data_IF_950993082760
#
_entry.id   IF_950993082760
#
_cell.length_a   1.000
_cell.length_b   1.000
_cell.length_c   1.000
_cell.angle_alpha   90.00
_cell.angle_beta   90.00
_cell.angle_gamma   90.00
#
_symmetry.space_group_name_H-M   'P 1'
#
loop_
_entity.id
_entity.type
_entity.pdbx_description
1 polymer ?
#
# COMPACT_ATOMS: atom_id res chain seq x y z
N UNK A 1 43.98 -9.29 -34.23
CA UNK A 1 44.89 -8.01 -34.96
C UNK A 1 46.02 -7.49 -34.38
N UNK A 2 46.07 -7.54 -32.87
CA UNK A 2 47.63 -6.84 -32.28
C UNK A 2 49.05 -7.90 -32.90
N UNK A 3 48.41 -9.29 -32.72
CA UNK A 3 49.27 -10.40 -33.41
C UNK A 3 49.78 -10.14 -34.85
N UNK A 4 49.29 -9.41 -35.97
CA UNK A 4 49.15 -9.32 -37.25
C UNK A 4 50.19 -8.15 -37.68
N UNK A 5 50.93 -8.67 -38.42
CA UNK A 5 52.15 -7.87 -38.87
C UNK A 5 51.50 -6.88 -40.38
N UNK A 6 51.99 -6.04 -40.26
CA UNK A 6 51.87 -4.88 -41.40
C UNK A 6 52.36 -5.35 -42.58
N UNK A 7 51.56 -5.56 -43.76
CA UNK A 7 52.08 -6.02 -44.76
C UNK A 7 53.00 -5.12 -45.63
N UNK A 8 53.01 -3.99 -45.29
CA UNK A 8 54.02 -3.09 -46.15
C UNK A 8 55.44 -3.27 -45.38
N UNK A 9 55.71 -2.82 -44.14
CA UNK A 9 56.81 -2.92 -43.17
C UNK A 9 57.09 -4.47 -42.14
N UNK A 10 56.00 -5.29 -42.11
CA UNK A 10 56.62 -6.51 -41.67
C UNK A 10 56.43 -6.26 -40.20
N UNK A 11 56.36 -5.31 -39.51
CA UNK A 11 56.22 -5.08 -37.85
C UNK A 11 54.43 -5.32 -37.63
N UNK A 12 54.44 -5.71 -36.57
CA UNK A 12 53.48 -6.52 -35.87
C UNK A 12 53.25 -4.95 -35.03
N UNK A 13 51.32 -4.77 -35.29
CA UNK A 13 51.18 -3.69 -35.25
C UNK A 13 50.78 -3.90 -33.32
N UNK A 14 50.81 -4.03 -32.35
CA UNK A 14 50.94 -4.50 -31.12
C UNK A 14 49.42 -4.02 -30.46
N UNK A 15 49.16 -3.95 -29.15
CA UNK A 15 48.40 -3.97 -28.73
C UNK A 15 47.71 -2.30 -28.63
N UNK A 16 48.77 -1.60 -28.27
CA UNK A 16 48.91 0.31 -28.08
C UNK A 16 48.32 0.82 -29.55
N UNK A 17 48.60 0.68 -30.34
CA UNK A 17 48.06 1.14 -31.72
C UNK A 17 46.81 0.09 -32.56
N UNK A 18 46.78 -0.91 -31.83
CA UNK A 18 45.15 -1.50 -32.48
C UNK A 18 44.15 -0.55 -31.17
N UNK A 19 44.57 -0.65 -30.13
CA UNK A 19 43.24 -0.17 -29.14
C UNK A 19 43.25 1.20 -29.61
N UNK A 20 44.29 1.98 -29.83
CA UNK A 20 43.86 3.74 -30.30
C UNK A 20 43.19 3.35 -31.19
N UNK A 21 43.25 2.85 -32.59
CA UNK A 21 42.44 2.87 -33.86
C UNK A 21 41.25 2.29 -33.44
N UNK A 22 40.82 1.21 -32.16
CA UNK A 22 39.19 0.69 -32.18
C UNK A 22 38.83 1.72 -30.91
N UNK A 23 39.31 2.85 -30.54
CA UNK A 23 38.99 3.62 -29.72
C UNK A 23 38.69 2.71 -28.40
N UNK A 24 39.30 1.67 -28.01
CA UNK A 24 39.34 0.50 -26.91
C UNK A 24 39.93 0.76 -26.15
N UNK A 25 39.54 1.06 -24.18
CA UNK A 25 40.69 1.19 -23.43
C UNK A 25 41.41 -0.32 -23.59
N UNK A 26 42.90 -0.30 -22.89
CA UNK A 26 43.66 -1.05 -23.08
C UNK A 26 43.20 -2.04 -22.12
N UNK A 27 43.01 -1.61 -20.67
CA UNK A 27 42.49 -2.46 -20.04
C UNK A 27 40.88 -3.04 -20.29
N UNK A 28 40.34 -2.92 -20.98
CA UNK A 28 39.54 -3.85 -21.81
C UNK A 28 39.68 -4.65 -22.88
N UNK A 29 41.00 -4.14 -23.39
CA UNK A 29 41.07 -5.93 -24.05
C UNK A 29 41.84 -6.81 -23.87
N UNK A 30 42.90 -6.47 -22.70
CA UNK A 30 43.55 -7.34 -21.47
C UNK A 30 42.66 -7.96 -21.19
N UNK A 31 41.33 -7.60 -20.60
CA UNK A 31 40.60 -8.56 -19.78
C UNK A 31 39.67 -8.77 -20.92
N UNK A 32 38.75 -8.82 -21.70
CA UNK A 32 38.61 -10.11 -23.10
C UNK A 32 39.16 -10.58 -23.16
N UNK A 33 40.73 -10.74 -23.02
CA UNK A 33 41.82 -11.30 -23.30
C UNK A 33 41.71 -12.30 -22.37
N UNK A 34 41.83 -12.11 -21.04
CA UNK A 34 41.57 -13.32 -19.99
C UNK A 34 40.70 -14.19 -19.66
N UNK A 35 39.59 -13.36 -20.11
CA UNK A 35 38.13 -14.36 -20.00
C UNK A 35 38.38 -15.14 -21.14
N UNK A 36 38.58 -14.69 -22.27
CA UNK A 36 38.63 -15.96 -23.30
C UNK A 36 39.66 -16.90 -23.35
N UNK A 37 40.48 -16.74 -22.38
CA UNK A 37 41.74 -18.14 -21.65
C UNK A 37 41.21 -18.47 -20.81
N UNK A 38 39.93 -18.53 -20.02
CA UNK A 38 39.28 -18.95 -18.94
C UNK A 38 38.11 -19.24 -19.18
N UNK A 39 37.23 -19.87 -20.44
CA UNK A 39 36.10 -20.11 -20.36
C UNK A 39 35.05 -20.73 -19.22
N UNK A 40 35.74 -21.47 -18.88
CA UNK A 40 35.04 -21.97 -17.16
C UNK A 40 34.60 -20.30 -15.73
N UNK A 41 35.16 -19.61 -16.13
CA UNK A 41 34.97 -18.46 -15.21
C UNK A 41 33.52 -17.82 -15.22
N UNK A 42 32.96 -18.29 -14.20
CA UNK A 42 31.78 -18.11 -13.69
C UNK A 42 32.21 -16.32 -13.67
N UNK A 43 31.33 -15.46 -13.98
CA UNK A 43 31.52 -14.47 -14.03
C UNK A 43 30.42 -13.99 -12.86
N UNK A 44 31.24 -13.41 -11.29
CA UNK A 44 30.51 -13.40 -10.39
C UNK A 44 29.58 -11.19 -10.48
N UNK A 45 28.04 -11.33 -10.61
CA UNK A 45 27.66 -10.17 -10.80
C UNK A 45 28.21 -9.24 -9.88
N UNK A 46 28.80 -8.52 -10.17
CA UNK A 46 29.29 -6.64 -9.57
C UNK A 46 27.69 -6.67 -8.56
N UNK A 47 28.19 -6.63 -7.42
CA UNK A 47 26.97 -5.75 -6.32
C UNK A 47 27.65 -6.12 -4.74
N UNK A 48 26.87 -5.45 -3.64
CA UNK A 48 27.38 -5.88 -2.65
C UNK A 48 26.85 -6.92 -2.43
N UNK A 49 28.21 -8.08 -1.61
CA UNK A 49 28.07 -9.00 -1.28
C UNK A 49 27.13 -9.31 -0.46
N UNK A 50 25.68 -9.96 -0.51
CA UNK A 50 24.45 -10.32 0.37
C UNK A 50 25.11 -11.51 1.41
N UNK A 51 24.51 -11.58 2.83
CA UNK A 51 24.41 -12.76 3.73
C UNK A 51 23.79 -13.79 2.96
N UNK A 52 22.61 -13.33 2.26
CA UNK A 52 21.51 -14.19 1.77
C UNK A 52 21.82 -15.31 0.36
N UNK A 53 22.07 -16.03 -0.26
CA UNK A 53 21.70 -16.94 -1.33
C UNK A 53 20.34 -16.57 -2.09
N UNK A 54 20.25 -16.52 -3.61
CA UNK A 54 18.80 -15.79 -4.10
C UNK A 54 18.33 -17.22 -3.24
N UNK A 55 18.27 -18.70 -3.40
CA UNK A 55 17.42 -19.29 -3.19
C UNK A 55 16.80 -19.12 -1.55
N UNK A 56 18.18 -19.01 -0.28
CA UNK A 56 17.32 -18.61 1.00
C UNK A 56 16.59 -17.55 1.14
N UNK A 57 16.75 -16.47 0.13
CA UNK A 57 16.26 -14.87 0.20
C UNK A 57 14.59 -15.80 -0.30
N UNK A 58 14.66 -16.43 -1.30
CA UNK A 58 13.54 -17.21 -1.53
C UNK A 58 12.53 -17.81 -1.02
N UNK A 59 12.91 -18.84 0.08
CA UNK A 59 12.45 -19.24 0.98
C UNK A 59 12.16 -18.09 1.94
N UNK A 60 12.83 -17.37 2.31
CA UNK A 60 12.52 -16.17 3.17
C UNK A 60 10.90 -14.90 3.03
N UNK A 61 10.87 -15.03 1.95
CA UNK A 61 9.92 -14.46 0.80
C UNK A 61 9.41 -15.09 1.11
N UNK A 62 8.66 -16.50 1.05
CA UNK A 62 7.52 -17.46 1.10
C UNK A 62 7.32 -17.30 2.60
N UNK A 63 8.27 -17.97 3.55
CA UNK A 63 7.83 -17.62 4.67
C UNK A 63 6.96 -16.22 4.96
N UNK A 64 7.68 -15.19 5.13
CA UNK A 64 6.72 -14.01 5.16
C UNK A 64 5.79 -14.34 4.68
N UNK A 65 5.03 -14.26 3.44
CA UNK A 65 3.88 -14.38 2.73
C UNK A 65 3.13 -15.27 3.11
N UNK A 66 3.33 -16.78 3.62
CA UNK A 66 2.55 -17.67 5.07
C UNK A 66 2.48 -17.11 5.90
N UNK A 67 2.86 -15.95 6.50
CA UNK A 67 2.96 -15.51 7.51
C UNK A 67 1.80 -14.69 7.63
N UNK A 68 1.85 -13.71 6.41
CA UNK A 68 0.91 -12.51 6.31
C UNK A 68 -0.19 -12.86 6.42
N UNK A 69 -1.17 -11.80 7.38
CA UNK A 69 -3.06 -12.51 7.17
C UNK A 69 -3.77 -11.34 5.94
N UNK A 70 -3.16 -11.26 5.37
CA UNK A 70 -3.27 -10.61 3.67
C UNK A 70 -2.82 -11.84 2.52
N UNK A 71 -3.64 -11.40 1.42
CA UNK A 71 -3.61 -12.18 0.30
C UNK A 71 -3.44 -10.89 -0.77
N UNK A 72 -2.08 -11.45 -1.37
CA UNK A 72 -1.21 -10.68 -2.68
C UNK A 72 -0.42 -9.85 -2.11
N UNK A 73 0.08 -9.73 -1.16
CA UNK A 73 0.95 -8.33 -0.69
C UNK A 73 2.25 -7.66 -1.89
N UNK A 74 2.10 -7.20 -2.02
CA UNK A 74 2.76 -6.56 -3.26
C UNK A 74 4.77 -6.76 -2.94
N UNK A 75 5.61 -6.61 -3.68
CA UNK A 75 6.92 -6.66 -3.21
C UNK A 75 7.46 -5.92 -2.37
N UNK A 76 7.21 -4.54 -2.78
CA UNK A 76 7.35 -3.57 -1.35
C UNK A 76 6.91 -3.63 -0.45
N UNK A 77 5.66 -4.61 0.19
CA UNK A 77 5.64 -4.65 1.42
C UNK A 77 6.17 -6.27 1.76
N UNK A 78 6.38 -6.97 1.03
CA UNK A 78 7.45 -7.92 1.28
C UNK A 78 8.70 -7.38 1.60
N UNK A 79 9.43 -6.62 0.85
CA UNK A 79 10.87 -6.19 1.23
C UNK A 79 10.82 -5.62 2.85
N UNK A 80 9.63 -5.02 2.98
CA UNK A 80 9.34 -3.68 4.28
C UNK A 80 9.45 -5.14 5.37
N UNK A 81 8.58 -6.08 5.20
CA UNK A 81 8.38 -7.02 6.28
C UNK A 81 9.73 -8.12 6.34
N UNK A 82 10.42 -8.16 5.42
CA UNK A 82 11.81 -8.41 5.55
C UNK A 82 13.03 -8.15 6.21
N UNK A 83 12.98 -7.17 6.05
CA UNK A 83 13.44 -5.75 7.05
C UNK A 83 13.25 -5.90 8.33
N UNK A 84 12.04 -5.63 8.48
CA UNK A 84 11.38 -5.93 10.26
C UNK A 84 11.84 -7.17 10.79
N UNK A 85 11.76 -8.68 10.05
CA UNK A 85 12.58 -9.75 10.55
C UNK A 85 13.91 -10.02 10.38
N UNK A 86 14.81 -8.64 10.12
CA UNK A 86 16.37 -8.69 10.15
C UNK A 86 17.07 -9.06 8.67
N UNK A 87 16.10 -8.98 8.02
CA UNK A 87 17.01 -9.56 6.49
C UNK A 87 17.17 -8.43 5.34
N UNK A 88 18.23 -7.49 5.24
CA UNK A 88 18.63 -6.66 4.44
C UNK A 88 19.09 -7.26 3.28
N UNK A 89 18.08 -6.73 2.02
CA UNK A 89 18.41 -7.14 0.54
C UNK A 89 17.71 -5.39 -0.12
N UNK A 90 17.75 -6.02 -1.24
CA UNK A 90 16.98 -4.19 -2.18
C UNK A 90 16.11 -4.66 -2.26
N UNK A 91 15.05 -3.80 -3.16
CA UNK A 91 13.29 -3.97 -3.70
C UNK A 91 13.78 -4.46 -5.06
N UNK A 92 14.64 -4.14 -5.69
CA UNK A 92 15.06 -5.05 -6.90
C UNK A 92 14.66 -6.50 -6.90
N UNK A 93 16.23 -6.78 -5.98
CA UNK A 93 16.28 -7.84 -5.91
C UNK A 93 14.83 -9.07 -5.86
N UNK A 94 14.08 -8.11 -4.34
CA UNK A 94 12.75 -8.74 -3.92
C UNK A 94 11.63 -9.19 -5.26
N UNK A 95 11.33 -7.88 -6.09
CA UNK A 95 10.59 -8.12 -7.23
C UNK A 95 11.43 -9.34 -8.02
N UNK A 96 12.65 -8.87 -8.12
CA UNK A 96 12.81 -10.16 -9.37
C UNK A 96 12.75 -11.82 -8.81
N UNK A 97 13.22 -11.77 -8.02
CA UNK A 97 13.26 -13.33 -7.27
C UNK A 97 11.11 -13.46 -7.05
N UNK A 98 10.45 -12.45 -6.43
CA UNK A 98 8.99 -12.84 -6.29
C UNK A 98 8.04 -13.00 -7.66
N UNK A 99 9.19 -12.46 -9.18
CA UNK A 99 8.61 -12.52 -10.62
C UNK A 99 8.72 -13.69 -10.96
N UNK A 100 10.51 -14.19 -10.63
CA UNK A 100 10.87 -15.69 -10.93
C UNK A 100 9.56 -16.87 -10.57
N UNK A 101 9.36 -16.72 -9.58
CA UNK A 101 8.79 -17.61 -8.68
C UNK A 101 7.24 -17.49 -8.58
N UNK A 102 6.92 -16.58 -9.50
CA UNK A 102 5.46 -16.62 -9.63
C UNK A 102 4.42 -15.64 -8.64
N UNK A 103 5.23 -15.41 -7.46
CA UNK A 103 4.76 -15.37 -5.63
C UNK A 103 4.51 -13.39 -6.50
N UNK A 104 4.60 -12.78 -7.20
CA UNK A 104 4.08 -11.16 -7.57
C UNK A 104 1.78 -11.46 -7.28
N UNK A 105 1.81 -10.47 -6.61
CA UNK A 105 0.40 -9.89 -6.54
C UNK A 105 -0.06 -9.92 -7.61
N UNK A 106 -1.39 -10.21 -8.44
CA UNK A 106 -2.00 -9.50 -9.88
C UNK A 106 -2.17 -8.19 -9.97
N UNK A 107 -1.73 -8.38 -11.12
CA UNK A 107 -1.18 -6.57 -11.56
C UNK A 107 -2.56 -6.54 -12.08
N UNK A 108 -3.07 -5.19 -11.83
CA UNK A 108 -4.34 -4.62 -12.16
C UNK A 108 -3.90 -3.56 -13.28
N UNK A 109 -3.32 -3.89 -13.98
CA UNK A 109 -2.85 -2.56 -15.17
C UNK A 109 -4.40 -2.43 -16.21
N UNK A 110 -5.29 -1.67 -16.01
CA UNK A 110 -5.56 -0.32 -16.27
C UNK A 110 -4.93 0.57 -16.05
N UNK A 111 -4.84 0.75 -17.87
CA UNK A 111 -4.33 2.38 -17.51
C UNK A 111 -5.19 3.71 -17.22
N UNK A 112 -4.33 4.07 -16.22
CA UNK A 112 -4.49 5.29 -15.64
C UNK A 112 -4.45 6.33 -16.35
N UNK A 113 -5.60 7.01 -16.96
CA UNK A 113 -6.06 8.09 -17.78
C UNK A 113 -5.49 9.34 -16.63
N UNK A 114 -4.75 10.17 -17.37
CA UNK A 114 -3.73 11.41 -16.76
C UNK A 114 -4.95 12.25 -16.35
N UNK A 115 -5.12 11.73 -15.52
CA UNK A 115 -6.28 13.14 -14.40
C UNK A 115 -5.61 13.98 -13.88
N UNK A 116 -5.01 15.25 -14.28
CA UNK A 116 -4.52 16.27 -13.65
C UNK A 116 -5.24 16.56 -11.96
N UNK A 117 -4.31 16.35 -10.91
CA UNK A 117 -4.80 16.18 -9.60
C UNK A 117 -4.84 17.53 -9.56
N UNK A 118 -5.84 18.52 -8.87
CA UNK A 118 -5.81 20.09 -9.37
C UNK A 118 -5.49 20.23 -7.20
N UNK A 119 -5.51 19.04 -6.40
CA UNK A 119 -4.87 19.41 -5.31
C UNK A 119 -4.70 18.00 -4.64
N UNK A 120 -4.31 18.18 -3.40
CA UNK A 120 -4.12 16.50 -2.20
C UNK A 120 -4.71 17.79 -1.25
N UNK A 121 -5.08 16.13 -0.45
CA UNK A 121 -5.63 16.77 1.53
C UNK A 121 -4.82 16.25 1.70
N UNK A 122 -3.93 17.03 2.73
CA UNK A 122 -2.17 17.23 3.82
C UNK A 122 -3.35 17.16 5.13
N UNK A 123 -3.09 16.23 6.40
CA UNK A 123 -3.66 15.99 7.13
C UNK A 123 -2.15 16.03 7.76
N UNK A 124 -2.12 16.47 9.27
CA UNK A 124 -0.74 16.64 9.79
C UNK A 124 -1.10 15.91 10.77
N UNK A 125 -2.42 15.70 11.30
CA UNK A 125 -2.71 15.18 12.76
C UNK A 125 -3.66 14.12 13.04
N UNK A 126 -3.85 12.97 13.56
CA UNK A 126 -5.08 12.06 13.10
C UNK A 126 -5.83 12.92 14.12
N UNK A 127 -7.16 12.58 13.52
CA UNK A 127 -8.59 12.85 13.95
C UNK A 127 -8.75 14.21 13.50
N UNK A 128 -8.05 14.97 12.17
CA UNK A 128 -8.50 16.25 11.89
C UNK A 128 -9.47 16.01 10.65
N UNK A 129 -9.35 14.66 9.77
CA UNK A 129 -10.37 14.37 8.78
C UNK A 129 -10.85 13.52 9.01
N UNK A 130 -12.40 12.48 8.74
CA UNK A 130 -12.24 11.26 8.71
C UNK A 130 -12.91 11.53 7.51
N UNK A 131 -12.64 10.31 6.56
CA UNK A 131 -13.79 10.24 5.08
C UNK A 131 -14.77 8.46 5.41
N UNK A 132 -15.64 8.82 5.12
CA UNK A 132 -17.24 8.12 5.44
C UNK A 132 -17.26 8.28 3.57
N UNK A 133 -18.21 6.55 3.43
CA UNK A 133 -18.26 6.64 1.93
C UNK A 133 -18.91 5.12 2.36
N UNK A 134 -19.51 4.22 0.99
CA UNK A 134 -20.17 3.20 1.29
C UNK A 134 -19.74 1.95 0.41
N UNK A 135 -20.04 0.73 0.44
CA UNK A 135 -20.09 0.15 -0.46
C UNK A 135 -21.20 -1.03 -1.01
N UNK A 136 -20.94 -2.09 -1.60
CA UNK A 136 -22.07 -2.60 -1.68
C UNK A 136 -21.51 -4.27 -1.64
N UNK A 137 -22.06 -4.94 -0.82
CA UNK A 137 -22.10 -6.70 -0.79
C UNK A 137 -23.35 -7.34 -0.84
N UNK A 138 -23.10 -8.09 -1.06
CA UNK A 138 -24.65 -10.15 -0.45
C UNK A 138 -23.84 -10.49 0.31
N UNK A 139 -25.37 -10.95 0.68
CA UNK A 139 -25.06 -11.76 1.94
C UNK A 139 -26.59 -12.95 1.58
N UNK A 140 -25.86 -14.60 1.93
CA UNK A 140 -26.77 -15.69 0.98
C UNK A 140 -28.85 -15.33 2.09
N UNK A 141 -29.15 -15.02 2.82
CA UNK A 141 -29.92 -14.72 3.81
C UNK A 141 -30.75 -13.47 2.97
N UNK A 142 -29.71 -12.18 3.06
CA UNK A 142 -30.79 -10.83 3.05
C UNK A 142 -30.68 -10.26 1.42
N UNK A 143 -29.57 -11.14 0.64
CA UNK A 143 -29.55 -10.34 -0.41
C UNK A 143 -28.42 -9.49 -0.65
N UNK A 144 -28.87 -8.37 -0.89
CA UNK A 144 -27.76 -6.75 -1.50
C UNK A 144 -27.34 -6.18 -0.18
N UNK A 145 -26.64 -6.10 0.40
CA UNK A 145 -26.42 -5.12 1.93
C UNK A 145 -25.53 -4.21 1.81
N UNK A 146 -25.46 -2.96 2.64
CA UNK A 146 -24.62 -2.10 2.71
C UNK A 146 -23.37 -2.27 3.41
N UNK A 147 -22.05 -2.10 3.04
CA UNK A 147 -20.97 -1.51 4.21
C UNK A 147 -20.74 -0.36 4.14
N UNK A 148 -20.89 0.14 5.29
CA UNK A 148 -20.50 2.04 5.13
C UNK A 148 -19.05 1.64 6.10
N UNK A 149 -18.49 3.34 5.97
CA UNK A 149 -16.83 2.84 6.11
C UNK A 149 -16.71 4.02 6.59
N UNK A 150 -15.87 4.41 8.13
CA UNK A 150 -15.39 5.70 7.92
C UNK A 150 -13.75 5.65 8.42
N UNK A 151 -13.00 6.16 7.64
CA UNK A 151 -11.58 5.92 7.56
C UNK A 151 -10.56 7.87 7.84
N UNK A 152 -9.83 7.34 9.07
CA UNK A 152 -8.21 8.80 9.54
C UNK A 152 -8.09 9.33 8.14
N UNK A 153 -7.93 10.12 7.38
CA UNK A 153 -7.31 10.38 6.48
C UNK A 153 -6.37 11.05 6.47
N UNK A 154 -5.70 11.01 7.99
CA UNK A 154 -4.00 10.82 8.30
C UNK A 154 -3.10 9.67 8.37
N UNK A 155 -3.78 8.76 9.29
CA UNK A 155 -3.70 7.28 9.51
C UNK A 155 -4.02 6.41 8.33
N UNK A 156 -4.78 6.74 7.93
CA UNK A 156 -5.40 5.76 7.23
C UNK A 156 -6.26 4.77 7.83
N UNK A 157 -6.12 4.73 9.34
CA UNK A 157 -7.16 3.96 10.45
C UNK A 157 -8.39 4.28 10.02
N UNK A 158 -8.84 2.41 10.10
CA UNK A 158 -10.60 2.18 9.99
C UNK A 158 -10.90 2.90 11.11
N UNK A 159 -12.05 3.86 11.28
CA UNK A 159 -12.30 4.46 12.58
C UNK A 159 -13.63 3.83 12.50
N UNK A 160 -14.62 3.33 11.60
CA UNK A 160 -15.88 2.39 11.78
C UNK A 160 -16.04 1.75 10.54
N UNK A 161 -16.87 0.61 10.73
CA UNK A 161 -17.10 -0.24 10.01
C UNK A 161 -18.81 -0.83 10.37
N UNK A 162 -19.70 -0.42 9.22
CA UNK A 162 -20.77 -1.33 9.53
C UNK A 162 -21.52 -1.71 8.60
N UNK A 163 -22.67 -2.54 8.78
CA UNK A 163 -23.31 -3.27 7.48
C UNK A 163 -24.63 -3.28 7.66
N UNK A 164 -25.32 -3.06 6.63
CA UNK A 164 -26.85 -2.98 7.01
C UNK A 164 -27.57 -3.69 5.61
N UNK A 165 -28.86 -4.10 6.07
CA UNK A 165 -29.54 -4.58 4.86
C UNK A 165 -30.23 -3.12 4.09
N UNK A 166 -30.69 -2.21 4.92
CA UNK A 166 -30.55 -0.88 4.30
C UNK A 166 -29.72 0.24 4.74
N UNK A 167 -29.85 0.87 3.25
CA UNK A 167 -28.59 2.20 3.21
C UNK A 167 -29.47 3.33 3.48
N UNK A 168 -29.95 3.24 5.11
CA UNK A 168 -30.32 4.38 5.92
C UNK A 168 -29.58 5.33 6.13
N UNK A 169 -30.04 6.89 6.50
CA UNK A 169 -29.21 7.66 7.32
C UNK A 169 -28.61 7.18 8.51
N UNK A 170 -29.12 6.53 9.31
CA UNK A 170 -28.83 5.91 10.49
C UNK A 170 -27.55 5.14 10.86
N UNK A 171 -27.94 4.15 9.86
CA UNK A 171 -26.97 3.34 9.86
C UNK A 171 -25.45 4.20 8.55
N UNK A 172 -25.82 4.82 8.15
CA UNK A 172 -24.42 5.40 7.68
C UNK A 172 -23.66 6.28 8.87
N UNK A 173 -24.80 6.46 10.12
CA UNK A 173 -23.76 7.35 11.15
C UNK A 173 -22.89 6.03 12.28
N UNK A 174 -23.38 5.10 11.81
CA UNK A 174 -22.83 4.10 12.97
C UNK A 174 -21.28 3.75 12.56
N UNK A 175 -20.31 3.85 11.28
CA UNK A 175 -18.93 4.12 11.46
C UNK A 175 -18.69 5.20 12.19
N UNK A 176 -19.12 6.65 12.30
CA UNK A 176 -18.75 7.35 13.06
C UNK A 176 -18.84 7.23 14.79
N UNK A 177 -20.39 7.06 15.02
CA UNK A 177 -20.82 6.59 16.14
C UNK A 177 -19.90 5.12 16.72
N UNK A 178 -18.96 4.34 16.26
CA UNK A 178 -18.13 3.81 16.61
C UNK A 178 -16.04 4.16 16.98
N UNK A 179 -16.23 5.29 15.71
CA UNK A 179 -14.98 6.17 16.11
C UNK A 179 -14.83 7.51 16.45
N UNK A 180 -16.18 7.62 17.03
CA UNK A 180 -16.47 8.41 18.80
C UNK A 180 -16.19 7.97 19.93
N UNK A 181 -16.69 6.70 19.73
CA UNK A 181 -16.72 5.79 20.90
C UNK A 181 -14.95 5.50 21.34
N UNK A 182 -14.29 5.52 20.15
CA UNK A 182 -13.42 4.71 20.19
C UNK A 182 -11.92 5.86 20.76
N UNK A 183 -12.28 6.85 19.83
CA UNK A 183 -11.39 7.84 19.81
C UNK A 183 -11.25 8.61 20.22
N UNK A 184 -12.45 9.79 20.63
CA UNK A 184 -12.84 10.82 21.52
C UNK A 184 -13.68 10.59 22.72
N UNK A 185 -13.39 9.78 23.32
CA UNK A 185 -13.58 9.47 25.03
C UNK A 185 -15.40 9.31 25.11
N UNK A 186 -15.71 8.67 24.15
CA UNK A 186 -17.28 8.74 23.93
C UNK A 186 -18.34 9.22 23.45
N UNK A 187 -19.13 8.81 23.36
CA UNK A 187 -20.45 9.86 22.57
C UNK A 187 -21.41 10.65 22.70
N UNK A 188 -21.27 11.82 23.24
CA UNK A 188 -21.63 12.72 23.96
C UNK A 188 -21.29 14.35 22.34
N UNK A 189 -22.30 15.40 23.22
CA UNK A 189 -22.27 16.49 22.70
C UNK A 189 -20.84 16.68 22.06
N UNK A 190 -20.83 17.59 21.23
CA UNK A 190 -18.99 18.09 21.07
C UNK A 190 -17.71 17.04 21.32
N UNK A 191 -17.96 15.89 21.44
CA UNK A 191 -16.94 14.51 21.85
C UNK A 191 -15.92 14.95 20.63
N UNK A 192 -16.34 15.14 19.43
CA UNK A 192 -15.44 15.10 17.87
C UNK A 192 -14.91 16.32 17.29
N UNK A 193 -15.23 17.41 18.80
CA UNK A 193 -15.15 19.12 18.28
C UNK A 193 -13.28 18.71 17.38
N UNK A 194 -13.87 19.77 16.09
CA UNK A 194 -12.42 19.66 15.40
C UNK A 194 -12.11 18.59 14.57
N UNK A 195 -13.04 17.10 14.23
CA UNK A 195 -13.04 16.53 12.95
C UNK A 195 -13.83 16.79 12.19
N UNK A 196 -13.09 17.22 11.02
CA UNK A 196 -14.32 17.20 9.43
C UNK A 196 -14.43 16.04 9.30
N UNK A 197 -15.91 15.63 8.82
CA UNK A 197 -15.98 14.35 8.06
C UNK A 197 -17.00 15.00 6.72
N UNK A 198 -15.72 13.98 5.88
CA UNK A 198 -15.86 13.82 4.67
C UNK A 198 -16.72 13.17 4.49
N UNK A 199 -17.57 13.22 3.22
CA UNK A 199 -18.64 12.54 2.36
C UNK A 199 -19.28 12.73 1.21
N UNK A 200 -19.07 12.04 0.18
CA UNK A 200 -20.03 12.61 -0.67
C UNK A 200 -21.78 12.88 -0.68
N UNK A 201 -22.09 13.38 -1.69
CA UNK A 201 -23.34 13.88 -1.51
C UNK A 201 -24.78 12.88 -1.90
N UNK A 202 -24.04 11.52 -1.05
CA UNK A 202 -25.44 10.50 -1.01
C UNK A 202 -26.38 10.97 -0.32
N UNK A 203 -27.63 10.92 -0.11
CA UNK A 203 -28.73 11.34 -0.05
C UNK A 203 -28.83 10.81 1.66
N UNK A 204 -27.90 9.88 2.50
CA UNK A 204 -28.10 9.47 3.75
C UNK A 204 -26.74 10.67 4.26
N UNK A 205 -26.02 11.10 3.76
CA UNK A 205 -25.24 12.08 4.37
C UNK A 205 -25.38 13.08 4.32
N UNK A 206 -26.44 13.33 3.35
CA UNK A 206 -26.98 15.05 2.88
C UNK A 206 -28.11 15.22 3.98
N UNK A 207 -29.27 14.23 4.76
CA UNK A 207 -30.50 14.18 5.45
C UNK A 207 -29.97 14.91 6.80
N UNK A 208 -30.85 15.62 6.84
CA UNK A 208 -31.18 16.79 8.08
C UNK A 208 -30.50 15.83 9.35
N UNK A 209 -31.55 14.53 9.37
CA UNK A 209 -30.71 13.49 10.56
C UNK A 209 -29.13 13.24 10.78
N UNK A 210 -28.64 13.57 9.77
CA UNK A 210 -27.56 13.03 9.55
C UNK A 210 -26.46 14.32 9.86
N UNK A 211 -27.26 15.15 9.26
CA UNK A 211 -26.23 16.49 9.81
C UNK A 211 -26.46 17.01 10.98
N UNK A 212 -27.86 16.94 11.50
CA UNK A 212 -27.71 17.05 12.78
C UNK A 212 -27.12 16.49 14.41
N UNK A 213 -26.69 14.87 13.83
CA UNK A 213 -26.05 14.16 15.02
C UNK A 213 -24.26 14.30 14.42
N UNK A 214 -23.95 14.92 13.71
CA UNK A 214 -22.54 15.13 13.07
C UNK A 214 -21.95 16.54 14.12
N UNK A 215 -23.39 17.51 14.05
CA UNK A 215 -23.40 18.72 14.72
C UNK A 215 -23.33 18.38 16.16
N UNK A 216 -24.37 17.61 16.24
CA UNK A 216 -24.12 17.34 18.20
C UNK A 216 -22.90 16.89 18.51
N UNK A 217 -21.91 15.91 17.53
CA UNK A 217 -20.69 15.04 18.18
C UNK A 217 -20.01 16.56 17.88
N UNK A 218 -20.02 17.68 17.27
CA UNK A 218 -19.14 18.90 17.54
C UNK A 218 -18.27 18.77 15.64
N UNK A 219 -18.52 17.55 14.90
CA UNK A 219 -17.88 17.46 13.98
C UNK A 219 -18.26 18.49 12.37
N UNK A 220 -17.78 18.58 11.89
CA UNK A 220 -17.40 19.96 10.49
C UNK A 220 -17.96 18.80 9.69
N UNK A 221 -19.00 19.02 8.74
CA UNK A 221 -19.28 18.71 7.53
C UNK A 221 -18.29 19.14 6.43
N UNK A 222 -18.13 18.28 5.53
CA UNK A 222 -17.00 18.68 4.50
C UNK A 222 -17.74 17.72 3.25
N UNK A 223 -18.35 18.20 2.66
CA UNK A 223 -18.84 17.33 1.33
C UNK A 223 -18.18 17.96 0.30
N UNK A 224 -17.80 16.65 -0.47
CA UNK A 224 -16.80 16.10 -1.61
C UNK A 224 -17.52 17.53 -2.77
N UNK A 225 -16.04 18.12 -3.60
CA UNK A 225 -16.74 18.61 -4.67
C UNK A 225 -17.81 17.66 -5.25
N UNK A 226 -18.78 18.61 -6.07
CA UNK A 226 -19.39 17.62 -7.25
C UNK A 226 -18.65 16.96 -8.30
N UNK A 227 -18.59 16.33 -8.82
CA UNK A 227 -18.27 15.64 -10.09
C UNK A 227 -16.46 15.82 -9.88
N UNK A 228 -15.81 15.60 -8.87
CA UNK A 228 -14.51 15.45 -8.20
C UNK A 228 -14.69 14.34 -7.34
N UNK A 229 -14.48 13.20 -7.88
CA UNK A 229 -14.32 11.72 -6.95
C UNK A 229 -13.03 11.53 -6.39
N UNK A 230 -11.67 12.95 -6.97
CA UNK A 230 -11.04 12.46 -6.75
C UNK A 230 -10.56 12.92 -4.86
N UNK A 231 -11.68 13.83 -4.68
CA UNK A 231 -11.49 14.41 -3.04
C UNK A 231 -11.76 13.36 -1.79
N UNK A 232 -12.37 11.89 -2.51
CA UNK A 232 -12.28 10.90 -1.03
C UNK A 232 -11.09 9.69 -1.75
N UNK A 233 -10.15 10.11 -1.95
CA UNK A 233 -9.26 8.92 -2.62
C UNK A 233 -8.47 7.92 -1.60
N UNK A 234 -8.78 8.14 0.12
CA UNK A 234 -8.74 7.83 0.93
C UNK A 234 -9.03 6.25 1.29
N UNK A 235 -10.89 6.86 1.19
CA UNK A 235 -11.52 5.79 2.00
C UNK A 235 -11.70 4.73 0.55
N UNK A 236 -11.41 5.20 -0.55
CA UNK A 236 -11.82 4.66 -1.70
C UNK A 236 -10.92 3.52 -1.53
N UNK A 237 -9.77 3.66 -1.65
CA UNK A 237 -7.83 2.82 -1.60
C UNK A 237 -8.94 1.96 -0.51
N UNK A 238 -9.15 2.30 0.49
CA UNK A 238 -9.60 1.48 1.81
C UNK A 238 -10.83 0.33 1.55
N UNK A 239 -11.53 0.63 0.79
CA UNK A 239 -12.41 -0.06 0.10
C UNK A 239 -12.52 -0.80 -0.71
N UNK A 240 -11.46 -0.46 -1.58
CA UNK A 240 -11.01 -1.34 -2.44
C UNK A 240 -9.96 -2.44 -1.84
N UNK A 241 -9.29 -2.21 -0.18
CA UNK A 241 -8.56 -3.34 0.30
C UNK A 241 -9.56 -4.53 1.07
N UNK A 242 -10.91 -3.69 1.35
CA UNK A 242 -11.62 -4.35 2.26
C UNK A 242 -12.53 -5.81 1.25
N UNK A 243 -12.83 -4.93 0.04
CA UNK A 243 -13.38 -5.97 -1.11
C UNK A 243 -12.32 -7.08 -1.17
N UNK A 244 -11.11 -6.60 -1.86
CA UNK A 244 -9.61 -7.42 -2.23
C UNK A 244 -9.47 -9.03 -0.37
N UNK A 245 -9.41 -8.28 0.28
CA UNK A 245 -9.32 -9.10 1.61
C UNK A 245 -10.22 -9.74 2.30
N UNK A 246 -11.36 -9.11 2.22
CA UNK A 246 -13.06 -9.47 2.51
C UNK A 246 -13.82 -10.16 1.75
N UNK A 247 -14.81 -8.97 1.13
CA UNK A 247 -16.09 -8.98 0.59
C UNK A 247 -16.17 -9.94 -0.54
N UNK A 248 -14.64 -9.80 -0.99
CA UNK A 248 -14.70 -10.72 -2.53
C UNK A 248 -14.26 -12.00 -2.56
N UNK A 249 -13.88 -12.48 -0.99
CA UNK A 249 -13.02 -13.55 -0.75
C UNK A 249 -13.71 -14.84 -0.13
N UNK A 250 -15.07 -14.19 0.69
CA UNK A 250 -15.91 -14.82 1.68
C UNK A 250 -16.99 -14.53 1.11
N UNK A 251 -17.89 -15.46 1.49
CA UNK A 251 -19.21 -15.61 1.31
C UNK A 251 -19.98 -15.57 2.91
N UNK A 252 -20.84 -14.71 2.83
CA UNK A 252 -21.49 -14.49 4.34
C UNK A 252 -22.74 -14.78 3.98
N UNK A 253 -23.29 -15.80 5.56
CA UNK A 253 -24.33 -16.42 5.31
C UNK A 253 -25.71 -15.28 5.46
N UNK A 254 -25.16 -14.00 6.50
CA UNK A 254 -25.84 -13.37 6.89
C UNK A 254 -25.46 -11.60 7.48
N UNK A 255 -26.18 -10.54 7.66
CA UNK A 255 -25.89 -9.40 8.12
C UNK A 255 -24.91 -9.75 9.55
N UNK A 256 -25.26 -10.35 10.40
CA UNK A 256 -24.42 -10.68 11.84
C UNK A 256 -23.43 -10.76 11.15
N UNK A 257 -22.98 -11.79 10.26
CA UNK A 257 -22.07 -12.72 10.30
C UNK A 257 -20.66 -11.64 9.54
N UNK A 258 -21.57 -11.10 8.47
CA UNK A 258 -20.59 -10.25 8.07
C UNK A 258 -20.13 -9.02 9.08
N UNK A 259 -21.24 -8.73 9.86
CA UNK A 259 -20.66 -7.83 10.80
C UNK A 259 -19.69 -8.37 11.54
N UNK A 260 -19.94 -9.46 12.31
CA UNK A 260 -18.51 -9.59 13.34
C UNK A 260 -16.93 -9.89 12.17
N UNK A 261 -17.17 -10.39 10.79
CA UNK A 261 -16.00 -10.34 10.36
C UNK A 261 -15.46 -9.07 9.67
N UNK A 262 -16.31 -7.85 9.76
CA UNK A 262 -16.04 -6.68 9.46
C UNK A 262 -15.20 -5.84 10.52
N UNK A 263 -15.58 -6.42 11.81
CA UNK A 263 -14.78 -5.76 12.96
C UNK A 263 -13.57 -6.27 13.49
N UNK A 264 -13.52 -7.83 13.10
CA UNK A 264 -12.47 -8.68 13.39
C UNK A 264 -11.30 -7.73 11.75
N UNK A 265 -12.13 -7.69 10.64
CA UNK A 265 -11.04 -6.89 9.63
C UNK A 265 -10.78 -5.60 9.97
N UNK A 266 -11.41 -4.78 10.87
CA UNK A 266 -11.13 -3.58 10.89
C UNK A 266 -9.63 -3.43 12.03
N UNK A 267 -9.56 -4.39 13.06
CA UNK A 267 -9.12 -4.70 14.03
C UNK A 267 -7.55 -5.37 13.23
N UNK A 268 -7.81 -6.39 12.64
CA UNK A 268 -6.31 -6.93 11.77
C UNK A 268 -5.66 -6.05 10.85
N UNK A 269 -6.66 -5.12 9.85
CA UNK A 269 -6.22 -3.52 9.27
C UNK A 269 -5.10 -2.52 10.25
N UNK A 270 -6.30 -2.42 11.02
CA UNK A 270 -5.53 -1.18 12.04
C UNK A 270 -4.31 -1.81 12.85
N UNK A 271 -3.99 -2.71 13.07
CA UNK A 271 -2.77 -3.24 13.56
C UNK A 271 -1.73 -4.17 13.04
N UNK A 272 -2.19 -4.53 11.42
CA UNK A 272 -1.33 -5.53 10.57
C UNK A 272 -0.90 -4.96 8.94
N UNK A 273 -2.01 -4.44 8.71
CA UNK A 273 -1.75 -3.34 7.25
C UNK A 273 -0.73 -2.62 7.16
N UNK A 274 0.76 -2.88 6.85
CA UNK A 274 1.44 -1.77 6.66
C UNK A 274 1.56 -1.17 5.83
N UNK A 275 1.32 0.33 5.70
CA UNK A 275 0.98 1.61 4.41
C UNK A 275 2.65 2.47 4.19
N UNK A 276 2.91 2.07 3.19
CA UNK A 276 3.79 2.86 2.43
C UNK A 276 4.55 4.13 2.60
N UNK A 277 3.17 4.77 2.69
CA UNK A 277 3.32 6.34 2.85
C UNK A 277 3.07 6.99 4.05
N UNK A 278 3.10 5.46 5.17
CA UNK A 278 3.41 5.92 6.40
C UNK A 278 4.67 5.09 6.98
N UNK A 279 5.85 5.18 6.28
CA UNK A 279 7.15 4.28 6.34
C UNK A 279 6.52 2.83 6.59
N UNK A 280 5.95 2.24 6.10
CA UNK A 280 5.67 1.08 6.53
C UNK A 280 4.98 0.70 7.92
N UNK A 281 4.65 1.76 8.59
CA UNK A 281 3.97 1.66 9.88
C UNK A 281 2.57 1.26 9.40
N UNK A 282 2.02 0.57 10.56
CA UNK A 282 0.28 0.36 10.34
C UNK A 282 -0.26 1.40 11.00
N UNK A 283 -1.73 1.18 10.50
CA UNK A 283 -2.92 2.62 10.92
C UNK A 283 -2.52 2.88 12.75
N UNK A 284 -2.52 1.83 13.41
CA UNK A 284 -2.52 2.22 14.27
C UNK A 284 -1.11 2.44 15.16
N UNK A 285 0.11 1.63 14.92
CA UNK A 285 1.10 2.21 15.04
C UNK A 285 1.31 3.89 14.10
N UNK A 286 1.11 4.04 13.13
CA UNK A 286 1.11 5.70 12.68
C UNK A 286 0.91 6.34 13.73
N UNK A 287 -0.83 6.27 14.21
CA UNK A 287 -1.74 7.25 14.85
C UNK A 287 -0.91 7.24 16.38
N UNK A 288 -0.14 5.96 16.97
CA UNK A 288 0.51 6.18 18.45
C UNK A 288 1.85 7.14 18.20
N UNK A 289 2.36 6.97 17.12
CA UNK A 289 3.38 7.94 16.89
C UNK A 289 3.15 9.50 16.97
N UNK A 290 2.24 9.71 15.66
CA UNK A 290 1.85 11.08 15.77
C UNK A 290 1.11 11.62 17.29
N UNK A 291 0.88 11.03 18.06
CA UNK A 291 -0.20 11.36 19.45
C UNK A 291 1.24 11.78 20.15
N UNK A 292 1.92 10.67 20.33
CA UNK A 292 2.96 11.08 20.87
C UNK A 292 4.07 12.22 20.47
N UNK A 293 4.09 12.47 19.29
CA UNK A 293 5.05 13.96 18.81
C UNK A 293 4.25 14.74 18.99
N UNK A 294 2.78 14.72 19.11
CA UNK A 294 1.40 16.17 19.25
C UNK A 294 1.80 16.63 20.92
N UNK A 295 1.84 15.76 21.88
CA UNK A 295 1.94 15.61 23.46
C UNK A 295 3.73 16.10 23.80
N UNK A 296 4.42 16.29 23.23
CA UNK A 296 5.97 16.67 23.58
C UNK A 296 6.66 17.93 22.59
N UNK A 297 5.35 18.13 21.44
CA UNK A 297 5.68 19.58 21.30
C UNK A 297 4.34 20.59 21.73
#
# INVERSE_FOLDING_TARGET
MSCAASPFTGRRYGVVRVTREWEMARSSFYYRREIATQPDRVLQRRGPKTAWSDAALLEKIREVLAASPFYGEGHRKVWARLRFAGVRTSKARVLRLMREAQLLAPSRLLPKAENPHTGTILTARPNEVWASDHTMTATVEEGQVTVFVAVDHCTTECVGLHAAKKATRFEALEPLRQGVRDYCGGFRAGAATGIRNRHDHGSQYMSDDYQAEIAFLGMESSPSFVRQPECNGCVERFIRTLKEQLLWVRVFRNVEELRCALAEFRERYNQRWIVQRLDYLTPAQARQQLLALGAAA
#
